data_IF_901105324283
#
_entry.id   IF_901105324283
#
_cell.length_a   1.000
_cell.length_b   1.000
_cell.length_c   1.000
_cell.angle_alpha   90.00
_cell.angle_beta   90.00
_cell.angle_gamma   90.00
#
_symmetry.space_group_name_H-M   'P 1'
#
loop_
_entity.id
_entity.type
_entity.pdbx_description
1 polymer ?
#
# COMPACT_ATOMS: atom_id res chain seq x y z
N UNK A 1 35.64 -21.70 1.76
CA UNK A 1 35.06 -20.99 1.36
C UNK A 1 34.37 -19.89 1.91
N UNK A 2 34.67 -18.23 1.63
CA UNK A 2 34.34 -17.35 2.39
C UNK A 2 32.89 -17.19 1.89
N UNK A 3 31.93 -17.22 3.37
CA UNK A 3 30.54 -16.79 2.90
C UNK A 3 29.96 -15.17 2.80
N UNK A 4 29.13 -15.08 1.67
CA UNK A 4 29.03 -13.91 1.23
C UNK A 4 28.00 -12.94 2.18
N UNK A 5 28.53 -12.22 2.96
CA UNK A 5 27.43 -11.33 4.08
C UNK A 5 26.38 -10.95 3.19
N UNK A 6 24.91 -11.56 3.42
CA UNK A 6 23.86 -10.86 2.52
C UNK A 6 24.04 -9.51 3.27
N UNK A 7 23.85 -8.63 2.53
CA UNK A 7 23.23 -7.00 2.98
C UNK A 7 22.06 -6.93 3.13
N UNK A 8 21.66 -6.59 4.46
CA UNK A 8 20.63 -6.52 5.04
C UNK A 8 19.70 -5.09 4.19
N UNK A 9 18.91 -5.17 3.32
CA UNK A 9 17.60 -4.67 3.27
C UNK A 9 17.23 -3.16 4.28
N UNK A 10 17.50 -2.01 4.71
CA UNK A 10 16.50 -1.57 5.80
C UNK A 10 15.57 -1.09 4.90
N UNK A 11 14.44 -0.95 6.00
CA UNK A 11 13.22 -1.23 5.40
C UNK A 11 13.01 0.73 6.18
N UNK A 12 12.41 1.34 4.93
CA UNK A 12 12.21 2.85 4.77
C UNK A 12 10.52 3.19 5.50
N UNK A 13 10.46 4.18 6.03
CA UNK A 13 8.81 4.33 6.11
C UNK A 13 8.46 5.36 4.84
N UNK A 14 7.64 5.03 3.92
CA UNK A 14 6.45 5.44 2.81
C UNK A 14 5.47 5.91 3.01
N UNK A 15 4.75 6.15 4.46
CA UNK A 15 3.36 6.53 4.35
C UNK A 15 3.27 6.02 5.75
N UNK A 16 2.35 7.25 6.99
CA UNK A 16 2.35 7.12 7.92
C UNK A 16 0.59 7.22 8.41
N UNK A 17 0.23 7.42 9.45
CA UNK A 17 -1.25 8.03 9.59
C UNK A 17 -2.67 7.09 9.31
N UNK A 18 -2.19 6.16 8.89
CA UNK A 18 -3.19 4.69 7.99
C UNK A 18 -3.97 4.41 9.51
N UNK A 19 -5.51 4.51 9.53
CA UNK A 19 -6.48 3.44 10.41
C UNK A 19 -5.64 1.60 10.53
N UNK A 20 -6.05 0.93 9.51
CA UNK A 20 -5.74 0.23 9.32
C UNK A 20 -5.34 -0.56 7.87
N UNK A 21 -4.49 0.21 7.23
CA UNK A 21 -3.89 -0.62 5.69
C UNK A 21 -3.73 -2.01 5.96
N UNK A 22 -4.34 -1.79 4.60
CA UNK A 22 -4.64 -3.95 4.28
C UNK A 22 -4.32 -3.61 2.20
N UNK A 23 -4.37 -5.44 2.27
CA UNK A 23 -4.27 -5.41 0.79
C UNK A 23 -3.77 -4.73 0.14
N UNK A 24 -2.12 -4.88 0.04
CA UNK A 24 -1.14 -4.53 -0.71
C UNK A 24 -0.72 -4.27 -2.13
N UNK A 25 -0.89 -3.28 -3.50
CA UNK A 25 -1.02 -3.96 -4.68
C UNK A 25 -0.20 -2.87 -5.27
N UNK A 26 0.92 -3.28 -5.69
CA UNK A 26 1.67 -2.47 -6.60
C UNK A 26 1.40 -2.83 -8.58
N UNK A 27 0.90 -1.22 -8.88
CA UNK A 27 0.43 -0.92 -10.22
C UNK A 27 1.17 0.69 -10.62
N UNK A 28 1.16 0.47 -11.86
CA UNK A 28 1.83 1.95 -12.43
C UNK A 28 2.64 2.43 -11.70
N UNK A 29 3.43 2.38 -11.15
CA UNK A 29 4.73 2.73 -10.05
C UNK A 29 4.45 3.15 -8.61
N UNK A 30 3.18 2.95 -8.53
CA UNK A 30 2.28 3.42 -6.74
C UNK A 30 1.75 2.72 -6.36
N UNK A 31 1.98 2.15 -4.92
CA UNK A 31 1.28 1.18 -3.73
C UNK A 31 -0.11 1.56 -4.00
N UNK A 32 -0.92 0.26 -4.06
CA UNK A 32 -1.83 0.82 -3.90
C UNK A 32 -2.43 -0.28 -2.74
N UNK A 33 -3.66 0.16 -1.83
CA UNK A 33 -4.27 -0.22 -0.48
C UNK A 33 -5.58 -0.11 -0.10
N UNK A 34 -5.85 -0.89 0.96
CA UNK A 34 -7.73 -0.29 1.74
C UNK A 34 -6.97 0.49 3.16
N UNK A 35 -7.50 1.31 3.43
CA UNK A 35 -7.90 1.57 4.50
C UNK A 35 -8.73 1.29 5.37
N UNK A 36 -8.86 0.35 6.08
CA UNK A 36 -10.28 -0.19 6.35
C UNK A 36 -10.81 0.83 7.62
N UNK A 37 -9.81 1.40 8.21
CA UNK A 37 -10.07 2.42 9.23
C UNK A 37 -10.75 3.33 8.89
N UNK A 38 -10.37 4.17 7.59
CA UNK A 38 -10.81 5.41 7.08
C UNK A 38 -12.10 5.01 6.11
N UNK A 39 -12.05 3.87 5.91
CA UNK A 39 -13.00 3.50 4.96
C UNK A 39 -12.17 4.56 3.21
N UNK A 40 -11.36 3.97 2.60
CA UNK A 40 -10.86 4.65 1.84
C UNK A 40 -9.93 3.61 0.89
N UNK A 41 -9.95 4.03 -0.17
CA UNK A 41 -8.79 3.28 -1.48
C UNK A 41 -7.44 4.05 -1.32
N UNK A 42 -6.46 3.74 -0.75
CA UNK A 42 -5.46 4.98 -1.45
C UNK A 42 -4.44 4.24 -2.58
N UNK A 43 -3.86 5.09 -3.28
CA UNK A 43 -2.79 5.27 -4.09
C UNK A 43 -1.36 6.26 -3.38
N UNK A 44 -0.23 5.72 -3.09
CA UNK A 44 0.79 6.36 -2.85
C UNK A 44 2.02 6.08 -3.97
N UNK A 45 2.88 7.04 -3.86
CA UNK A 45 4.07 7.07 -5.10
C UNK A 45 5.19 6.79 -4.15
N UNK A 46 6.17 6.55 -4.98
CA UNK A 46 7.53 6.80 -4.05
C UNK A 46 8.13 7.76 -3.32
N UNK A 47 7.41 8.99 -3.40
CA UNK A 47 7.77 10.09 -2.66
C UNK A 47 6.99 9.93 -1.23
N UNK A 48 6.05 9.11 -1.37
CA UNK A 48 5.01 9.25 -0.58
C UNK A 48 3.87 10.13 -0.16
N UNK A 49 3.67 10.88 -1.98
CA UNK A 49 2.38 11.62 -1.58
C UNK A 49 1.48 10.41 -2.02
N UNK A 50 0.39 10.81 -0.68
CA UNK A 50 -1.26 9.70 -1.22
C UNK A 50 -2.15 10.67 -2.06
N UNK A 51 -2.65 10.09 -2.42
CA UNK A 51 -3.99 10.24 -3.04
C UNK A 51 -5.36 8.98 -2.50
N UNK A 52 -6.74 9.82 -2.22
CA UNK A 52 -7.85 8.86 -2.43
C UNK A 52 -8.53 8.52 -3.46
N UNK A 53 -8.50 7.33 -3.68
CA UNK A 53 -8.79 6.93 -4.96
C UNK A 53 -10.34 6.72 -4.63
N UNK A 54 -10.82 6.15 -3.61
CA UNK A 54 -12.40 5.98 -3.61
C UNK A 54 -12.53 6.27 -2.00
N UNK A 55 -13.55 6.40 -1.94
CA UNK A 55 -14.42 6.04 -0.44
C UNK A 55 -15.64 4.98 -0.26
N UNK A 56 -15.08 4.36 0.69
CA UNK A 56 -16.12 3.65 0.67
C UNK A 56 -17.42 4.13 1.59
N UNK A 57 -18.47 3.02 0.89
CA UNK A 57 -19.94 3.35 1.86
C UNK A 57 -20.34 2.08 2.52
N UNK A 58 -19.10 1.37 2.56
CA UNK A 58 -19.98 -0.03 3.21
C UNK A 58 -18.13 -0.75 4.07
N UNK A 59 -19.11 -1.47 5.14
CA UNK A 59 -18.31 -1.56 6.40
C UNK A 59 -17.15 -2.94 5.51
N UNK A 60 -16.18 -2.95 6.82
CA UNK A 60 -14.82 -3.92 6.37
C UNK A 60 -15.76 -5.62 6.39
N UNK A 61 -14.87 -6.52 5.98
CA UNK A 61 -13.65 -6.17 5.20
C UNK A 61 -13.94 -5.64 3.26
N UNK A 62 -12.90 -4.88 3.02
CA UNK A 62 -13.00 -4.67 1.39
C UNK A 62 -10.98 -4.97 1.14
N UNK A 63 -11.48 -5.02 -0.05
CA UNK A 63 -10.44 -4.98 -1.12
C UNK A 63 -10.15 -4.55 -2.75
N UNK A 64 -8.84 -4.37 -3.10
CA UNK A 64 -8.99 -3.98 -4.71
C UNK A 64 -8.58 -5.34 -5.45
N UNK A 65 -9.11 -5.29 -6.51
CA UNK A 65 -7.95 -5.67 -7.65
C UNK A 65 -7.75 -5.46 -8.71
N UNK A 66 -7.01 -5.32 -10.05
CA UNK A 66 -7.06 -4.92 -11.48
C UNK A 66 -7.81 -6.22 -11.83
N UNK A 67 -8.50 -5.22 -13.02
CA UNK A 67 -9.29 -5.87 -13.94
C UNK A 67 -8.16 -6.75 -15.08
N UNK A 68 -8.40 -7.92 -15.98
CA UNK A 68 -7.96 -7.83 -17.07
C UNK A 68 -7.69 -6.61 -17.69
N UNK A 69 -6.80 -6.61 -18.67
CA UNK A 69 -6.44 -5.75 -20.02
C UNK A 69 -7.75 -5.77 -20.98
#
# INVERSE_FOLDING_TARGET
MPSQQSSTTEAQILLTGLAMGESPRWHNDRLWFSDWGAQEIIAVDLDGNREIAVRTTFGLPFCIDWLPD
#
